data_IF_138425773682
#
_entry.id   IF_138425773682
#
_cell.length_a   1.000
_cell.length_b   1.000
_cell.length_c   1.000
_cell.angle_alpha   90.00
_cell.angle_beta   90.00
_cell.angle_gamma   90.00
#
_symmetry.space_group_name_H-M   'P 1'
#
loop_
_entity.id
_entity.type
_entity.pdbx_description
1 polymer ?
#
# COMPACT_ATOMS: atom_id res chain seq x y z
N UNK A 1 43.93 -25.65 -8.57
CA UNK A 1 42.86 -24.88 -9.38
C UNK A 1 41.23 -25.38 -8.90
N UNK A 2 40.73 -26.35 -7.94
CA UNK A 2 39.61 -27.12 -7.65
C UNK A 2 39.15 -25.60 -7.11
N UNK A 3 39.70 -25.37 -6.11
CA UNK A 3 39.19 -24.28 -4.65
C UNK A 3 38.36 -22.78 -5.35
N UNK A 4 38.99 -22.51 -6.56
CA UNK A 4 38.59 -21.18 -6.47
C UNK A 4 37.18 -20.85 -7.28
N UNK A 5 37.19 -21.65 -8.46
CA UNK A 5 35.73 -22.49 -9.18
C UNK A 5 34.56 -22.86 -8.14
N UNK A 6 35.00 -23.65 -6.84
CA UNK A 6 34.07 -23.93 -5.94
C UNK A 6 33.43 -22.56 -5.06
N UNK A 7 33.91 -21.74 -4.56
CA UNK A 7 33.62 -20.71 -3.79
C UNK A 7 32.93 -19.58 -4.59
N UNK A 8 33.25 -19.14 -6.03
CA UNK A 8 32.43 -18.33 -6.98
C UNK A 8 31.10 -19.08 -7.39
N UNK A 9 30.98 -20.17 -7.15
CA UNK A 9 29.90 -20.86 -7.45
C UNK A 9 28.95 -20.69 -6.00
N UNK A 10 29.46 -21.15 -4.86
CA UNK A 10 28.72 -20.73 -3.48
C UNK A 10 28.19 -19.17 -3.66
N UNK A 11 28.78 -18.04 -3.66
CA UNK A 11 28.96 -17.03 -3.58
C UNK A 11 27.46 -16.52 -5.00
N UNK A 12 28.03 -16.90 -6.00
CA UNK A 12 26.85 -16.84 -6.96
C UNK A 12 25.33 -17.26 -6.57
N UNK A 13 25.63 -18.82 -6.01
CA UNK A 13 24.35 -19.49 -5.52
C UNK A 13 23.82 -18.72 -3.97
N UNK A 14 24.18 -17.52 -3.42
CA UNK A 14 23.59 -17.52 -2.11
C UNK A 14 23.98 -15.66 -2.74
N UNK A 15 24.13 -14.73 -3.58
CA UNK A 15 23.98 -13.82 -4.12
C UNK A 15 22.13 -14.33 -4.51
N UNK A 16 21.95 -15.46 -5.50
CA UNK A 16 21.14 -15.93 -6.38
C UNK A 16 20.08 -15.45 -5.34
N UNK A 17 19.99 -16.50 -4.15
CA UNK A 17 18.90 -16.36 -3.32
C UNK A 17 18.49 -15.07 -2.74
N UNK A 18 19.57 -14.48 -2.44
CA UNK A 18 19.04 -13.35 -2.25
C UNK A 18 18.18 -12.07 -2.45
N UNK A 19 18.75 -12.52 -3.73
CA UNK A 19 18.36 -11.73 -4.71
C UNK A 19 16.40 -12.20 -5.33
N UNK A 20 16.47 -13.43 -5.65
CA UNK A 20 15.67 -14.04 -5.81
C UNK A 20 14.05 -14.28 -4.61
N UNK A 21 14.21 -13.67 -3.23
CA UNK A 21 13.39 -13.32 -2.25
C UNK A 21 13.08 -11.84 -2.63
N UNK A 22 13.80 -11.02 -3.09
CA UNK A 22 13.33 -9.41 -3.52
C UNK A 22 12.23 -9.38 -4.59
N UNK A 23 12.26 -10.46 -5.55
CA UNK A 23 12.03 -10.25 -6.66
C UNK A 23 10.39 -11.06 -6.38
N UNK A 24 10.29 -11.58 -5.56
CA UNK A 24 8.93 -12.35 -5.49
C UNK A 24 8.27 -11.36 -4.10
N UNK A 25 8.92 -11.01 -3.11
CA UNK A 25 8.46 -10.06 -2.39
C UNK A 25 7.78 -8.78 -3.04
N UNK A 26 9.08 -8.12 -4.42
CA UNK A 26 8.20 -6.99 -5.18
C UNK A 26 6.85 -7.36 -5.96
N UNK A 27 7.08 -9.27 -6.49
CA UNK A 27 5.86 -9.19 -7.65
C UNK A 27 4.62 -9.58 -6.09
N UNK A 28 5.20 -9.72 -4.80
CA UNK A 28 3.76 -10.06 -4.29
C UNK A 28 2.74 -8.75 -3.90
N UNK A 29 3.57 -7.69 -4.25
CA UNK A 29 3.42 -6.03 -3.79
C UNK A 29 2.89 -5.73 -4.81
N UNK A 30 3.20 -5.70 -5.90
CA UNK A 30 2.60 -5.82 -7.34
C UNK A 30 1.25 -5.68 -7.50
N UNK A 31 0.93 -7.20 -7.07
CA UNK A 31 0.19 -7.93 -6.85
C UNK A 31 -1.40 -7.31 -6.16
N UNK A 32 -0.51 -7.34 -4.69
CA UNK A 32 -1.31 -6.27 -3.87
C UNK A 32 -1.86 -5.33 -4.49
N UNK A 33 -1.10 -4.50 -4.47
CA UNK A 33 -1.20 -2.80 -5.50
C UNK A 33 -2.45 -2.77 -6.58
N UNK A 34 -2.48 -3.71 -7.57
CA UNK A 34 -3.21 -3.90 -9.02
C UNK A 34 -4.59 -4.09 -8.09
N UNK A 35 -4.77 -5.00 -7.10
CA UNK A 35 -6.17 -5.55 -5.94
C UNK A 35 -6.77 -4.30 -5.75
N UNK A 36 -5.62 -3.40 -5.21
CA UNK A 36 -6.17 -2.16 -4.56
C UNK A 36 -6.69 -0.67 -5.22
N UNK A 37 -5.57 -1.01 -6.64
CA UNK A 37 -5.94 0.19 -7.25
C UNK A 37 -7.76 0.14 -8.23
N UNK A 38 -7.59 -1.80 -8.68
CA UNK A 38 -9.08 -2.16 -9.38
C UNK A 38 -10.06 -2.26 -8.20
N UNK A 39 -9.55 -2.53 -6.81
CA UNK A 39 -10.53 -2.38 -6.04
C UNK A 39 -11.56 -0.97 -5.83
N UNK A 40 -10.44 -0.20 -6.28
CA UNK A 40 -10.59 1.65 -5.55
C UNK A 40 -11.82 2.28 -7.43
N UNK A 41 -11.32 1.24 -7.77
CA UNK A 41 -12.27 1.87 -9.31
C UNK A 41 -14.03 0.59 -9.03
N UNK A 42 -13.80 -0.37 -8.84
CA UNK A 42 -14.90 -1.13 -9.13
C UNK A 42 -16.10 -1.17 -7.66
N UNK A 43 -15.28 -0.60 -6.57
CA UNK A 43 -15.86 -1.04 -4.97
C UNK A 43 -15.35 -2.27 -4.50
N UNK A 44 -14.44 -2.76 -4.44
CA UNK A 44 -14.12 -4.11 -4.51
C UNK A 44 -14.15 -3.63 -2.46
N UNK A 45 -14.74 -5.61 -1.80
CA UNK A 45 -14.40 -5.49 -0.40
C UNK A 45 -12.85 -5.10 0.52
N UNK A 46 -13.10 -4.06 1.19
CA UNK A 46 -11.78 -3.40 1.88
C UNK A 46 -10.65 -4.59 2.16
N UNK A 47 -9.63 -4.36 2.01
CA UNK A 47 -8.51 -5.20 2.25
C UNK A 47 -8.11 -6.03 3.60
N UNK A 48 -7.75 -7.14 3.16
CA UNK A 48 -8.02 -8.02 4.35
C UNK A 48 -7.71 -7.20 6.07
N UNK A 49 -8.19 -7.60 7.18
CA UNK A 49 -8.19 -6.51 8.12
C UNK A 49 -6.90 -6.76 8.70
N UNK A 50 -6.08 -8.33 8.58
CA UNK A 50 -4.59 -8.00 8.99
C UNK A 50 -3.45 -6.88 7.85
N UNK A 51 -4.07 -6.66 6.82
CA UNK A 51 -3.22 -5.47 6.19
C UNK A 51 -3.59 -4.00 6.53
N UNK A 52 -4.71 -3.63 6.74
CA UNK A 52 -5.19 -2.65 7.35
C UNK A 52 -5.01 -2.06 8.58
N UNK A 53 -4.46 -3.20 9.61
CA UNK A 53 -4.04 -2.96 11.42
C UNK A 53 -2.26 -2.15 11.18
N UNK A 54 -1.85 -3.68 9.80
CA UNK A 54 -0.16 -3.13 9.63
C UNK A 54 -0.07 -1.66 8.86
N UNK A 55 -1.23 -0.92 8.35
CA UNK A 55 -0.84 -0.01 7.60
C UNK A 55 -1.82 1.25 8.54
N UNK A 56 -2.19 1.11 9.47
CA UNK A 56 -3.08 2.13 10.55
C UNK A 56 -1.26 2.81 10.93
N UNK A 57 -0.52 2.24 11.52
CA UNK A 57 0.40 3.48 11.63
C UNK A 57 0.54 4.49 10.65
N UNK A 58 0.94 3.99 9.53
CA UNK A 58 1.36 4.54 8.29
C UNK A 58 0.14 6.01 7.84
N UNK A 59 -0.88 5.45 8.42
CA UNK A 59 -2.10 6.53 7.88
C UNK A 59 -2.24 7.58 9.04
N UNK A 60 -1.22 7.93 9.68
CA UNK A 60 -2.04 9.15 11.16
C UNK A 60 -2.05 10.15 10.34
N UNK A 61 -1.32 11.07 9.05
CA UNK A 61 -1.51 11.92 8.54
C UNK A 61 -3.18 12.01 7.87
N UNK A 62 -3.37 11.25 6.69
CA UNK A 62 -4.68 10.89 6.35
C UNK A 62 -5.60 10.87 7.11
N UNK A 63 -5.81 10.68 7.98
CA UNK A 63 -6.48 10.23 9.04
C UNK A 63 -6.99 11.50 9.82
N UNK A 64 -5.92 12.46 10.13
CA UNK A 64 -6.05 13.66 10.57
C UNK A 64 -6.55 14.87 9.84
N UNK A 65 -6.24 14.36 8.48
CA UNK A 65 -6.61 15.11 6.86
C UNK A 65 -8.43 14.80 6.89
N UNK A 66 -9.16 13.50 7.11
CA UNK A 66 -9.63 13.29 6.66
C UNK A 66 -11.10 13.76 7.96
N UNK A 67 -10.46 13.96 9.59
CA UNK A 67 -10.84 14.64 10.96
C UNK A 67 -11.41 16.00 10.45
N UNK A 68 -10.56 16.45 9.85
CA UNK A 68 -10.93 17.96 9.84
C UNK A 68 -11.63 17.85 8.50
N UNK A 69 -11.66 17.37 7.33
CA UNK A 69 -12.42 17.51 6.32
C UNK A 69 -14.10 17.52 6.80
N UNK A 70 -14.03 16.01 7.72
CA UNK A 70 -15.74 15.93 8.39
C UNK A 70 -16.08 16.87 9.48
N UNK A 71 -15.11 17.80 10.12
CA UNK A 71 -15.67 18.89 10.54
C UNK A 71 -15.92 20.03 10.09
N UNK A 72 -15.37 20.28 8.79
CA UNK A 72 -15.92 21.07 8.05
C UNK A 72 -17.25 20.49 6.91
N UNK A 73 -17.65 19.47 7.10
CA UNK A 73 -18.20 19.19 5.84
C UNK A 73 -19.72 19.27 6.38
N UNK A 74 -19.87 19.46 7.89
CA UNK A 74 -21.25 20.47 8.22
C UNK A 74 -21.37 21.90 7.82
N UNK A 75 -20.23 22.14 7.67
CA UNK A 75 -20.27 23.73 6.48
C UNK A 75 -20.45 23.56 5.62
N UNK A 76 -20.41 22.47 4.22
CA UNK A 76 -20.69 22.29 2.89
C UNK A 76 -21.80 22.23 2.32
N UNK A 77 -22.79 21.65 3.57
CA UNK A 77 -24.03 21.93 3.35
C UNK A 77 -25.19 23.58 3.82
N UNK A 78 -24.06 23.33 4.46
CA UNK A 78 -24.40 25.53 4.78
C UNK A 78 -24.51 26.57 3.62
N UNK A 79 -22.92 26.07 3.54
CA UNK A 79 -22.52 26.97 2.21
C UNK A 79 -23.34 26.08 0.92
N UNK A 80 -23.79 24.85 0.34
CA UNK A 80 -24.90 24.52 -0.74
C UNK A 80 -25.83 24.92 -0.55
N UNK A 81 -26.58 25.52 0.63
CA UNK A 81 -27.85 26.00 1.23
C UNK A 81 -27.77 27.84 0.93
N UNK A 82 -26.77 28.20 1.28
CA UNK A 82 -26.39 29.68 0.81
C UNK A 82 -26.16 29.70 -0.39
N UNK A 83 -25.56 28.96 -1.51
CA UNK A 83 -25.53 29.69 -2.86
C UNK A 83 -26.63 28.99 -3.48
N UNK A 84 -27.65 28.16 -2.86
CA UNK A 84 -28.88 27.64 -3.71
C UNK A 84 -30.16 28.72 -3.12
N UNK A 85 -29.69 29.43 -1.83
CA UNK A 85 -30.84 30.25 -1.08
C UNK A 85 -31.60 29.97 -1.04
N UNK A 86 -31.85 28.41 0.20
CA UNK A 86 -32.61 27.81 0.25
C UNK A 86 -32.74 27.47 2.13
#
# INVERSE_FOLDING_TARGET
>A
MIGEGFFELLKKMTKFQATDYVKEELTALEETFALLLLGSFIGLPAPSAGLVIRLIPHLGPELELLERRVAESDDLFAKVAGILRI
#
